data_IF_754514563395
#
_entry.id   IF_754514563395
#
_cell.length_a   1.000
_cell.length_b   1.000
_cell.length_c   1.000
_cell.angle_alpha   90.00
_cell.angle_beta   90.00
_cell.angle_gamma   90.00
#
_symmetry.space_group_name_H-M   'P 1'
#
loop_
_entity.id
_entity.type
_entity.pdbx_description
1 polymer ?
2 non-polymer ?
3 water ?
#
# COMPACT_ATOMS: atom_id res chain seq x y z
N UNK A 1 18.36 -14.85 11.03
CA UNK A 1 18.54 -14.36 12.39
C UNK A 1 17.86 -13.02 12.59
N UNK A 2 17.09 -12.57 11.60
CA UNK A 2 16.26 -11.38 11.75
C UNK A 2 14.80 -11.80 11.77
N UNK A 3 14.15 -11.57 12.92
CA UNK A 3 12.78 -11.99 13.19
C UNK A 3 11.83 -11.02 12.49
N UNK A 4 11.03 -11.51 11.53
CA UNK A 4 10.23 -10.64 10.67
C UNK A 4 8.74 -10.96 10.77
N UNK A 5 7.90 -9.92 10.68
CA UNK A 5 6.46 -10.10 10.82
C UNK A 5 5.74 -9.07 9.97
N UNK A 6 4.60 -9.47 9.41
CA UNK A 6 3.76 -8.57 8.63
C UNK A 6 2.79 -7.82 9.54
N UNK A 7 2.68 -6.51 9.32
CA UNK A 7 1.78 -5.67 10.10
C UNK A 7 0.32 -5.94 9.76
N UNK A 8 -0.57 -5.36 10.58
CA UNK A 8 -1.97 -5.25 10.20
C UNK A 8 -2.11 -4.36 8.97
N UNK A 9 -3.26 -4.45 8.31
CA UNK A 9 -3.52 -3.59 7.16
C UNK A 9 -3.58 -2.13 7.58
N UNK A 10 -3.02 -1.26 6.75
CA UNK A 10 -3.13 0.19 6.88
C UNK A 10 -4.00 0.71 5.74
N UNK A 11 -5.05 1.47 6.07
CA UNK A 11 -5.95 2.00 5.05
C UNK A 11 -6.51 3.32 5.57
N UNK A 12 -5.70 4.37 5.48
CA UNK A 12 -6.04 5.68 6.04
C UNK A 12 -6.54 6.66 5.01
N UNK A 13 -6.25 6.43 3.74
CA UNK A 13 -6.65 7.31 2.64
C UNK A 13 -7.63 6.54 1.77
N UNK A 14 -8.39 7.26 0.95
CA UNK A 14 -9.33 6.62 0.04
C UNK A 14 -9.41 7.45 -1.24
N UNK A 15 -9.75 6.83 -2.38
CA UNK A 15 -9.62 7.55 -3.66
C UNK A 15 -10.51 8.76 -3.78
N UNK A 16 -11.61 8.85 -3.03
CA UNK A 16 -12.47 10.02 -3.08
C UNK A 16 -12.51 10.77 -1.75
N UNK A 17 -11.51 10.58 -0.90
CA UNK A 17 -11.36 11.29 0.37
C UNK A 17 -10.09 12.11 0.36
N UNK A 18 -10.06 13.15 1.20
CA UNK A 18 -8.89 13.98 1.29
C UNK A 18 -8.72 14.89 0.08
N UNK A 19 -7.50 15.41 -0.04
CA UNK A 19 -7.19 16.44 -1.03
C UNK A 19 -6.16 16.00 -2.06
N UNK A 20 -5.78 14.71 -2.08
CA UNK A 20 -4.69 14.27 -2.93
C UNK A 20 -5.15 13.67 -4.27
N UNK A 21 -6.45 13.58 -4.52
CA UNK A 21 -6.97 13.00 -5.76
C UNK A 21 -6.30 11.66 -6.07
N UNK A 22 -6.40 10.76 -5.10
CA UNK A 22 -5.77 9.46 -5.24
C UNK A 22 -5.81 8.71 -3.93
N UNK A 23 -4.97 7.67 -3.84
CA UNK A 23 -4.85 6.88 -2.62
C UNK A 23 -3.37 6.75 -2.27
N UNK A 24 -2.99 7.25 -1.10
CA UNK A 24 -1.63 7.10 -0.60
C UNK A 24 -1.67 6.47 0.77
N UNK A 25 -0.85 5.45 0.97
CA UNK A 25 -0.73 4.80 2.27
C UNK A 25 0.73 4.82 2.69
N UNK A 26 0.95 5.16 3.95
CA UNK A 26 2.28 5.27 4.51
C UNK A 26 2.42 4.32 5.69
N UNK A 27 3.67 3.97 5.99
CA UNK A 27 3.98 3.12 7.14
C UNK A 27 4.60 3.91 8.28
N UNK A 28 4.55 5.24 8.19
CA UNK A 28 5.02 6.11 9.26
C UNK A 28 4.32 5.76 10.57
N UNK A 29 5.11 5.62 11.63
CA UNK A 29 4.54 5.30 12.93
C UNK A 29 4.23 3.84 13.14
N UNK A 30 4.42 3.00 12.13
CA UNK A 30 4.28 1.56 12.23
C UNK A 30 5.63 0.88 12.33
N UNK A 31 6.49 1.21 11.37
CA UNK A 31 7.81 0.64 11.21
C UNK A 31 8.76 1.80 10.90
N UNK A 32 10.00 1.68 11.34
CA UNK A 32 10.99 2.67 10.95
C UNK A 32 11.31 2.58 9.47
N UNK A 33 11.83 1.43 9.05
CA UNK A 33 12.14 1.18 7.64
C UNK A 33 11.73 -0.26 7.34
N UNK A 34 10.59 -0.46 6.69
CA UNK A 34 10.12 -1.82 6.43
C UNK A 34 11.08 -2.61 5.55
N UNK A 35 11.13 -3.92 5.78
CA UNK A 35 11.87 -4.80 4.88
C UNK A 35 11.10 -5.01 3.58
N UNK A 36 9.78 -5.00 3.64
CA UNK A 36 8.96 -5.26 2.47
C UNK A 36 7.62 -4.56 2.67
N UNK A 37 6.86 -4.46 1.58
CA UNK A 37 5.54 -3.84 1.61
C UNK A 37 4.63 -4.65 0.69
N UNK A 38 3.38 -4.79 1.10
CA UNK A 38 2.36 -5.51 0.35
C UNK A 38 1.20 -4.56 0.12
N UNK A 39 0.86 -4.31 -1.14
CA UNK A 39 -0.20 -3.35 -1.46
C UNK A 39 -1.32 -4.07 -2.18
N UNK A 40 -2.55 -3.98 -1.65
CA UNK A 40 -3.67 -4.71 -2.22
C UNK A 40 -4.91 -3.83 -2.31
N UNK A 41 -5.76 -4.13 -3.29
CA UNK A 41 -7.07 -3.51 -3.37
C UNK A 41 -7.97 -4.01 -2.25
N UNK A 42 -8.72 -3.10 -1.65
CA UNK A 42 -9.64 -3.46 -0.57
C UNK A 42 -10.70 -4.43 -1.07
N UNK A 43 -11.23 -4.19 -2.27
CA UNK A 43 -12.34 -4.99 -2.77
C UNK A 43 -11.89 -6.32 -3.37
N UNK A 44 -10.65 -6.44 -3.83
CA UNK A 44 -10.13 -7.68 -4.42
C UNK A 44 -8.76 -7.98 -3.85
N UNK A 45 -8.69 -8.29 -2.55
CA UNK A 45 -7.39 -8.34 -1.87
C UNK A 45 -6.55 -9.56 -2.23
N UNK A 46 -7.12 -10.56 -2.91
CA UNK A 46 -6.33 -11.70 -3.36
C UNK A 46 -5.49 -11.40 -4.59
N UNK A 47 -5.77 -10.31 -5.29
CA UNK A 47 -5.06 -9.99 -6.52
C UNK A 47 -3.81 -9.18 -6.19
N UNK A 48 -2.65 -9.68 -6.61
CA UNK A 48 -1.43 -8.89 -6.50
C UNK A 48 -1.49 -7.71 -7.48
N UNK A 49 -0.56 -6.75 -7.31
CA UNK A 49 -0.52 -5.63 -8.25
C UNK A 49 -0.31 -6.11 -9.68
N UNK A 50 0.42 -7.21 -9.86
CA UNK A 50 0.64 -7.77 -11.18
C UNK A 50 -0.63 -8.33 -11.79
N UNK A 51 -1.65 -8.59 -10.97
CA UNK A 51 -2.92 -9.10 -11.48
C UNK A 51 -4.00 -8.03 -11.55
N UNK A 52 -3.74 -6.83 -11.05
CA UNK A 52 -4.77 -5.83 -10.80
C UNK A 52 -4.94 -4.83 -11.94
N UNK A 53 -3.88 -4.47 -12.64
CA UNK A 53 -4.04 -3.64 -13.82
C UNK A 53 -4.16 -2.15 -13.61
N UNK A 54 -3.74 -1.63 -12.46
CA UNK A 54 -3.69 -0.18 -12.30
C UNK A 54 -2.25 0.32 -12.34
N UNK A 55 -2.11 1.63 -12.47
CA UNK A 55 -0.80 2.28 -12.54
C UNK A 55 -0.53 2.90 -11.17
N UNK A 56 0.36 2.26 -10.39
CA UNK A 56 0.60 2.66 -9.01
C UNK A 56 2.09 2.53 -8.68
N UNK A 57 2.44 3.07 -7.52
CA UNK A 57 3.77 2.94 -6.96
C UNK A 57 3.65 2.31 -5.58
N UNK A 58 4.43 1.26 -5.33
CA UNK A 58 4.38 0.54 -4.06
C UNK A 58 5.82 0.13 -3.74
N UNK A 59 6.46 0.81 -2.78
CA UNK A 59 7.84 0.47 -2.50
C UNK A 59 8.20 0.81 -1.06
N UNK A 60 9.33 0.25 -0.62
CA UNK A 60 9.73 0.33 0.79
C UNK A 60 10.27 1.69 1.18
N UNK A 61 10.45 2.61 0.24
CA UNK A 61 10.89 3.96 0.60
C UNK A 61 9.73 4.92 0.78
N UNK A 62 8.81 4.99 -0.18
CA UNK A 62 7.73 5.97 -0.12
C UNK A 62 6.39 5.37 0.27
N UNK A 63 6.29 4.05 0.40
CA UNK A 63 5.01 3.45 0.69
C UNK A 63 4.19 3.28 -0.58
N UNK A 64 2.89 3.52 -0.50
CA UNK A 64 1.99 3.29 -1.63
C UNK A 64 1.43 4.61 -2.15
N UNK A 65 1.48 4.80 -3.47
CA UNK A 65 0.93 6.00 -4.11
C UNK A 65 0.14 5.59 -5.35
N UNK A 66 -1.14 5.97 -5.38
CA UNK A 66 -1.96 5.88 -6.59
C UNK A 66 -2.53 7.26 -6.88
N UNK A 67 -2.38 7.72 -8.12
CA UNK A 67 -2.91 9.01 -8.54
C UNK A 67 -4.08 8.75 -9.48
N UNK A 68 -5.23 9.36 -9.18
CA UNK A 68 -6.46 9.03 -9.91
C UNK A 68 -6.30 9.29 -11.41
N UNK A 69 -5.61 10.37 -11.77
CA UNK A 69 -5.51 10.74 -13.18
C UNK A 69 -4.69 9.74 -13.98
N UNK A 70 -3.86 8.92 -13.32
CA UNK A 70 -3.05 7.92 -14.01
C UNK A 70 -3.86 6.71 -14.47
N UNK A 71 -5.11 6.57 -14.05
CA UNK A 71 -5.86 5.34 -14.28
C UNK A 71 -6.67 5.38 -15.58
N UNK A 72 -7.04 4.19 -16.04
CA UNK A 72 -7.77 4.06 -17.29
C UNK A 72 -9.12 4.75 -17.22
N UNK A 73 -9.46 5.46 -18.28
CA UNK A 73 -10.75 6.11 -18.37
C UNK A 73 -10.70 7.25 -19.35
N UNK A 74 -11.86 7.86 -19.57
CA UNK A 74 -11.91 9.06 -20.39
C UNK A 74 -12.89 10.04 -19.76
N UNK A 75 -12.70 11.32 -20.10
CA UNK A 75 -13.39 12.38 -19.41
C UNK A 75 -13.13 12.28 -17.92
N UNK A 76 -14.19 12.47 -17.12
CA UNK A 76 -14.05 12.42 -15.66
C UNK A 76 -14.08 11.02 -15.07
N UNK A 77 -14.19 9.98 -15.88
CA UNK A 77 -14.33 8.62 -15.37
C UNK A 77 -12.98 7.94 -15.24
N UNK A 78 -12.89 7.05 -14.26
CA UNK A 78 -11.68 6.26 -14.08
C UNK A 78 -10.83 6.80 -12.95
N UNK A 79 -10.65 6.02 -11.90
CA UNK A 79 -9.88 6.48 -10.76
C UNK A 79 -9.21 5.29 -10.08
N UNK A 80 -8.45 5.59 -9.02
CA UNK A 80 -7.82 4.55 -8.24
C UNK A 80 -8.86 3.68 -7.54
N UNK A 81 -8.58 2.38 -7.49
CA UNK A 81 -9.20 1.55 -6.47
C UNK A 81 -8.78 2.05 -5.09
N UNK A 82 -9.52 1.65 -4.06
CA UNK A 82 -9.04 1.89 -2.70
C UNK A 82 -8.06 0.79 -2.33
N UNK A 83 -6.87 1.18 -1.86
CA UNK A 83 -5.83 0.24 -1.51
C UNK A 83 -5.56 0.25 -0.01
N UNK A 84 -4.97 -0.85 0.43
CA UNK A 84 -4.49 -1.02 1.79
C UNK A 84 -3.12 -1.68 1.71
N UNK A 85 -2.31 -1.48 2.76
CA UNK A 85 -0.95 -2.02 2.75
C UNK A 85 -0.65 -2.72 4.07
N UNK A 86 0.18 -3.75 3.97
CA UNK A 86 0.92 -4.30 5.10
C UNK A 86 2.39 -4.01 4.88
N UNK A 87 3.15 -3.90 5.96
CA UNK A 87 4.60 -3.82 5.87
C UNK A 87 5.21 -4.98 6.64
N UNK A 88 6.32 -5.50 6.11
CA UNK A 88 7.09 -6.56 6.73
C UNK A 88 8.23 -5.88 7.48
N UNK A 89 8.31 -6.14 8.77
CA UNK A 89 9.27 -5.50 9.66
C UNK A 89 10.10 -6.57 10.34
N UNK A 90 11.40 -6.31 10.48
CA UNK A 90 12.32 -7.29 11.04
C UNK A 90 13.01 -6.74 12.28
N UNK A 91 13.30 -7.64 13.22
CA UNK A 91 13.94 -7.32 14.49
C UNK A 91 14.97 -8.40 14.83
N UNK A 92 15.86 -8.18 15.81
CA UNK A 92 16.81 -9.23 16.20
C UNK A 92 16.13 -10.52 16.63
N UNK A 93 16.81 -11.64 16.34
CA UNK A 93 16.24 -12.97 16.59
C UNK A 93 15.90 -13.17 18.06
N UNK A 94 16.67 -12.56 18.97
CA UNK A 94 16.39 -12.68 20.39
C UNK A 94 15.05 -12.07 20.79
N UNK A 95 14.38 -11.36 19.88
CA UNK A 95 13.04 -10.86 20.13
C UNK A 95 11.95 -11.83 19.71
N UNK A 96 12.31 -12.93 19.04
CA UNK A 96 11.35 -13.95 18.62
C UNK A 96 11.25 -15.12 19.59
N UNK A 97 12.38 -15.68 20.01
CA UNK A 97 12.37 -16.78 20.96
C UNK A 97 11.96 -16.28 22.34
X LIG B 1 -6.66 3.45 0.95
X LIG C 1 -7.61 10.42 -1.33
#
# INVERSE_FOLDING_TARGET
ALCCLWSDWINEDHPSSGSDDGDRETFDGVCGAPEDIECRSVKDPHLSLEQLGQKVQCDVSVGFICKNEDQFGNGPFGLCYDYKIRVNCCWPMDKCA
CA CA
CA CA
#
